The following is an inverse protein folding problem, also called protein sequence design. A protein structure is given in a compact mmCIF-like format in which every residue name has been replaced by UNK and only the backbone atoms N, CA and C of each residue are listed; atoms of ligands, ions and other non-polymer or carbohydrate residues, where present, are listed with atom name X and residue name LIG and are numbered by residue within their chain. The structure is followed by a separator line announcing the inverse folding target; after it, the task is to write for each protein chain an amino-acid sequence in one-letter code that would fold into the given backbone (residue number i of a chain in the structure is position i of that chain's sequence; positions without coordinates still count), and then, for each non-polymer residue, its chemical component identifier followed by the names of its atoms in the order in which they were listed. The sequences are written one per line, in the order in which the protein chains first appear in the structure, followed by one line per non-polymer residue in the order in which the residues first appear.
data_IF_720605974413
#
_entry.id   IF_720605974413
#
_cell.length_a   1.000
_cell.length_b   1.000
_cell.length_c   1.000
_cell.angle_alpha   90.00
_cell.angle_beta   90.00
_cell.angle_gamma   90.00
#
_symmetry.space_group_name_H-M   'P 1'
#
loop_
_entity.id
_entity.type
_entity.pdbx_description
1 polymer ?
#
# COMPACT_ATOMS: atom_id res chain seq x y z
N UNK A 1 88.91 30.02 -21.50
CA UNK A 1 87.65 30.51 -22.61
C UNK A 1 86.21 30.07 -21.69
N UNK A 2 85.83 30.58 -20.54
CA UNK A 2 84.73 30.39 -19.83
C UNK A 2 83.27 30.65 -20.30
N UNK A 3 82.56 29.62 -20.00
CA UNK A 3 81.26 29.56 -20.42
C UNK A 3 80.52 29.34 -18.73
N UNK A 4 79.64 30.98 -18.46
CA UNK A 4 78.72 30.63 -17.60
C UNK A 4 76.97 29.33 -17.76
N UNK A 5 76.91 28.71 -16.68
CA UNK A 5 75.68 28.11 -16.51
C UNK A 5 74.69 29.09 -16.23
N UNK A 6 73.74 29.15 -16.50
CA UNK A 6 72.66 29.74 -16.09
C UNK A 6 71.32 29.27 -15.17
N UNK A 7 71.59 29.36 -13.51
CA UNK A 7 70.27 28.49 -13.00
C UNK A 7 69.15 29.00 -13.26
N UNK A 8 68.10 28.60 -13.64
CA UNK A 8 66.83 28.33 -13.34
C UNK A 8 66.50 27.54 -12.63
N UNK A 9 65.30 28.86 -11.78
CA UNK A 9 65.25 28.04 -10.28
C UNK A 9 63.29 28.44 -10.71
N UNK A 10 63.02 27.10 -10.39
CA UNK A 10 61.35 26.74 -10.85
C UNK A 10 60.44 27.12 -9.15
N UNK A 11 60.08 27.91 -9.73
CA UNK A 11 58.94 28.25 -8.50
C UNK A 11 57.59 27.18 -8.63
N UNK A 12 57.25 26.42 -7.70
CA UNK A 12 55.86 25.00 -7.46
C UNK A 12 54.68 26.16 -7.34
N UNK A 13 54.40 26.93 -8.19
CA UNK A 13 53.10 27.33 -7.19
C UNK A 13 52.02 25.84 -6.99
N UNK A 14 51.68 25.57 -5.30
CA UNK A 14 51.00 24.91 -4.88
C UNK A 14 49.76 25.48 -5.19
N UNK A 15 48.86 25.03 -6.02
CA UNK A 15 46.99 25.47 -6.18
C UNK A 15 46.53 24.07 -5.06
N UNK A 16 46.09 24.87 -3.65
CA UNK A 16 45.78 23.75 -2.37
C UNK A 16 44.34 24.06 -3.34
N UNK A 17 43.69 22.52 -3.59
CA UNK A 17 42.56 22.16 -4.03
C UNK A 17 41.63 22.46 -2.62
N UNK A 18 40.54 23.03 -2.63
CA UNK A 18 39.91 23.01 -1.05
C UNK A 18 38.45 22.17 -1.59
N UNK A 19 38.69 21.18 -0.87
CA UNK A 19 37.55 20.26 -0.88
C UNK A 19 36.24 20.46 -0.18
N UNK A 20 35.27 20.99 -0.70
CA UNK A 20 34.01 21.11 -0.26
C UNK A 20 33.54 19.95 0.27
N UNK A 21 33.54 19.54 1.41
CA UNK A 21 32.90 18.34 1.60
C UNK A 21 31.29 18.73 1.89
N UNK A 22 30.59 18.39 1.04
CA UNK A 22 28.88 18.41 1.07
C UNK A 22 28.54 17.86 2.02
N UNK A 23 28.21 18.59 3.30
CA UNK A 23 27.62 17.37 4.26
C UNK A 23 25.77 16.88 3.47
N UNK A 24 26.01 15.88 3.87
CA UNK A 24 24.33 15.49 3.50
C UNK A 24 23.33 15.80 4.54
N UNK A 25 22.15 16.90 3.53
CA UNK A 25 21.12 17.62 4.52
C UNK A 25 20.51 16.37 5.07
N UNK A 26 20.37 16.03 6.35
CA UNK A 26 18.94 15.35 6.85
C UNK A 26 17.98 15.04 6.41
N UNK A 27 17.70 13.84 5.38
CA UNK A 27 16.37 13.55 5.06
C UNK A 27 15.49 13.85 5.94
N UNK A 28 14.57 14.88 5.83
CA UNK A 28 13.46 15.67 6.50
C UNK A 28 12.50 14.23 6.48
N UNK A 29 12.75 13.15 7.40
CA UNK A 29 11.50 12.41 7.23
C UNK A 29 9.99 13.41 7.33
N UNK A 30 9.29 12.54 6.39
CA UNK A 30 8.03 13.49 6.09
C UNK A 30 7.24 13.03 7.45
N UNK A 31 6.92 13.83 8.31
CA UNK A 31 6.19 13.77 9.43
C UNK A 31 4.76 13.64 8.78
N UNK A 32 3.86 12.18 9.21
CA UNK A 32 2.92 11.78 8.73
C UNK A 32 1.51 12.64 9.21
N UNK A 33 0.54 13.00 8.44
CA UNK A 33 -0.45 13.80 8.88
C UNK A 33 -1.46 13.33 9.89
N UNK A 34 -1.44 14.16 10.90
CA UNK A 34 -2.28 13.20 12.18
C UNK A 34 -3.38 12.90 11.64
N UNK A 35 -4.06 12.77 10.47
CA UNK A 35 -5.14 12.36 10.09
C UNK A 35 -5.06 10.89 10.14
N UNK A 36 -3.65 10.74 8.84
CA UNK A 36 -3.35 9.24 9.08
C UNK A 36 -3.53 8.23 10.26
N UNK A 37 -2.96 8.46 11.12
CA UNK A 37 -2.69 7.79 12.35
C UNK A 37 -3.96 8.08 13.27
N UNK A 38 -4.75 8.98 13.13
CA UNK A 38 -6.28 8.93 13.65
C UNK A 38 -7.21 7.69 12.75
N UNK A 39 -6.99 7.88 11.72
CA UNK A 39 -7.91 7.03 10.89
C UNK A 39 -7.37 5.29 11.46
N UNK A 40 -5.73 4.97 11.22
CA UNK A 40 -5.04 3.91 11.34
C UNK A 40 -5.43 3.22 12.79
N UNK A 41 -5.24 4.00 13.77
CA UNK A 41 -5.98 3.75 14.90
C UNK A 41 -7.28 3.24 15.34
N UNK A 42 -8.45 4.29 14.26
CA UNK A 42 -9.79 3.59 14.61
C UNK A 42 -10.46 2.62 13.97
N UNK A 43 -8.88 1.70 13.21
CA UNK A 43 -9.01 0.51 12.38
C UNK A 43 -8.59 -0.58 13.60
N UNK A 44 -7.75 -0.22 14.11
CA UNK A 44 -7.00 -1.03 14.98
C UNK A 44 -5.66 -1.04 15.03
N UNK A 45 -4.52 -0.24 14.85
CA UNK A 45 -3.45 0.04 14.65
C UNK A 45 -2.86 -0.66 16.15
N UNK A 46 -3.01 -0.07 17.07
CA UNK A 46 -2.04 -0.20 17.93
C UNK A 46 -2.12 -1.65 18.59
N UNK A 47 -3.05 -2.33 18.31
CA UNK A 47 -3.38 -4.21 18.49
C UNK A 47 -2.56 -4.95 16.93
N UNK A 48 -2.44 -4.45 15.95
CA UNK A 48 -1.49 -4.71 15.04
C UNK A 48 -0.92 -6.06 15.12
N UNK A 49 -0.10 -5.47 16.10
CA UNK A 49 1.39 -6.52 16.73
C UNK A 49 0.85 -7.53 17.60
N UNK A 50 0.01 -7.68 17.78
CA UNK A 50 -1.19 -8.97 18.72
C UNK A 50 -1.32 -10.17 17.18
N UNK A 51 -1.35 -9.57 15.84
CA UNK A 51 -1.86 -10.34 14.88
C UNK A 51 -1.10 -11.62 14.63
N UNK A 52 -1.15 -12.65 15.04
CA UNK A 52 -0.40 -14.11 14.11
C UNK A 52 -1.28 -14.01 12.69
N UNK A 53 -2.16 -14.37 12.13
CA UNK A 53 -2.47 -14.26 10.76
C UNK A 53 -3.66 -13.82 10.58
N UNK A 54 -4.12 -13.36 9.56
CA UNK A 54 -5.45 -12.73 9.01
C UNK A 54 -6.02 -13.64 7.61
N UNK A 55 -7.12 -14.11 7.84
CA UNK A 55 -7.58 -14.71 6.40
C UNK A 55 -8.57 -14.03 5.94
N UNK A 56 -8.89 -13.76 4.88
CA UNK A 56 -9.86 -13.48 3.76
C UNK A 56 -10.02 -14.02 2.59
N UNK A 57 -11.01 -14.04 2.01
CA UNK A 57 -11.63 -14.42 0.37
C UNK A 57 -11.59 -12.81 -0.30
N UNK A 58 -11.29 -12.28 -1.03
CA UNK A 58 -10.86 -11.45 -1.78
C UNK A 58 -12.28 -11.78 -3.25
N UNK A 59 -12.83 -11.00 -3.17
CA UNK A 59 -13.53 -11.04 -4.52
C UNK A 59 -14.10 -9.93 -5.41
N UNK A 60 -13.66 -9.98 -6.65
CA UNK A 60 -14.52 -8.77 -7.69
C UNK A 60 -15.14 -9.02 -8.93
N UNK A 61 -16.38 -8.55 -8.93
CA UNK A 61 -17.49 -8.28 -9.92
C UNK A 61 -16.62 -6.92 -10.81
N UNK A 62 -16.72 -7.32 -12.38
CA UNK A 62 -16.63 -6.43 -12.94
C UNK A 62 -17.41 -6.84 -14.49
N UNK A 63 -17.94 -5.95 -15.09
CA UNK A 63 -18.15 -6.90 -16.68
C UNK A 63 -17.62 -7.42 -17.52
N UNK A 64 -17.42 -9.02 -17.72
CA UNK A 64 -17.02 -9.82 -17.81
C UNK A 64 -15.44 -10.36 -16.86
N UNK A 65 -15.99 -10.08 -15.97
CA UNK A 65 -14.68 -10.65 -14.92
C UNK A 65 -15.49 -10.92 -13.68
N UNK A 66 -15.68 -12.40 -12.98
CA UNK A 66 -15.75 -12.61 -12.15
C UNK A 66 -14.55 -13.33 -11.58
N UNK A 67 -13.80 -13.08 -10.25
CA UNK A 67 -12.86 -13.41 -9.76
C UNK A 67 -13.26 -13.30 -8.38
N UNK A 68 -12.32 -14.97 -8.00
CA UNK A 68 -12.34 -14.87 -6.03
C UNK A 68 -10.82 -15.49 -5.88
N UNK A 69 -10.31 -14.86 -4.63
CA UNK A 69 -8.96 -15.50 -4.50
C UNK A 69 -9.01 -15.36 -2.91
N UNK A 70 -8.41 -16.52 -2.02
CA UNK A 70 -8.29 -17.00 -0.79
C UNK A 70 -7.10 -16.90 -0.21
N UNK A 71 -6.58 -15.73 0.99
CA UNK A 71 -5.64 -15.72 1.30
C UNK A 71 -5.45 -15.74 2.83
N UNK A 72 -4.55 -16.23 3.16
CA UNK A 72 -3.54 -16.25 4.64
C UNK A 72 -2.66 -15.52 4.97
N UNK A 73 -2.45 -14.54 5.67
CA UNK A 73 -1.60 -13.94 6.13
C UNK A 73 -0.75 -13.91 7.24
N UNK A 74 0.67 -14.53 7.43
CA UNK A 74 1.00 -14.52 8.61
C UNK A 74 1.98 -13.47 8.63
N UNK A 75 1.32 -11.43 9.11
CA UNK A 75 2.79 -10.46 9.23
C UNK A 75 4.19 -11.03 9.63
N UNK A 76 3.87 -11.97 11.27
CA UNK A 76 5.29 -11.76 11.72
C UNK A 76 6.35 -12.40 11.00
N UNK A 77 5.93 -13.49 9.91
CA UNK A 77 7.06 -14.66 9.51
C UNK A 77 7.07 -14.07 8.14
N UNK A 78 6.09 -13.16 7.40
CA UNK A 78 6.38 -12.87 6.08
C UNK A 78 5.44 -13.77 5.09
N UNK A 79 4.95 -14.40 5.16
CA UNK A 79 4.02 -15.83 5.15
C UNK A 79 2.91 -15.53 4.34
N UNK A 80 2.68 -15.95 3.17
CA UNK A 80 1.16 -15.91 2.64
C UNK A 80 1.04 -17.45 1.98
N UNK A 81 -0.30 -17.85 1.96
CA UNK A 81 -1.01 -19.08 1.58
C UNK A 81 -1.97 -18.51 1.21
N UNK A 82 -1.78 -18.70 -0.61
CA UNK A 82 -2.83 -18.66 -1.56
C UNK A 82 -3.92 -19.92 -1.93
N UNK A 83 -5.13 -19.59 -2.19
CA UNK A 83 -6.02 -20.37 -3.07
C UNK A 83 -6.85 -20.15 -3.82
N UNK A 84 -6.97 -20.20 -5.11
CA UNK A 84 -7.97 -19.76 -6.24
C UNK A 84 -7.69 -20.38 -7.09
N UNK A 85 -7.80 -20.14 -8.68
CA UNK A 85 -7.54 -20.60 -10.04
C UNK A 85 -6.40 -19.69 -11.07
N UNK A 86 -5.97 -20.72 -11.58
CA UNK A 86 -5.06 -20.27 -12.61
C UNK A 86 -5.81 -19.46 -13.56
N UNK A 87 -5.26 -19.18 -15.11
CA UNK A 87 -6.07 -18.52 -16.12
C UNK A 87 -6.84 -19.58 -16.95
N UNK A 88 -6.56 -20.87 -17.01
CA UNK A 88 -7.72 -22.39 -17.43
C UNK A 88 -8.33 -22.46 -16.28
N UNK A 89 -8.80 -21.65 -15.19
CA UNK A 89 -9.63 -22.32 -14.01
C UNK A 89 -9.44 -23.11 -13.00
N UNK A 90 -8.09 -24.00 -13.40
CA UNK A 90 -7.57 -25.41 -12.16
C UNK A 90 -7.38 -24.41 -10.98
N UNK A 91 -8.01 -25.32 -9.85
CA UNK A 91 -7.37 -24.77 -8.40
C UNK A 91 -5.72 -24.90 -8.25
N UNK A 92 -5.61 -23.70 -7.21
CA UNK A 92 -4.22 -23.11 -6.99
C UNK A 92 -4.09 -23.25 -5.78
N UNK A 93 -3.04 -23.97 -4.84
CA UNK A 93 -2.60 -23.57 -3.81
C UNK A 93 -0.96 -23.33 -3.92
N UNK A 94 -1.08 -22.14 -3.11
CA UNK A 94 1.02 -21.75 -2.71
C UNK A 94 0.65 -21.44 -1.75
N UNK A 95 1.97 -21.45 -1.14
CA UNK A 95 2.65 -20.81 0.56
C UNK A 95 4.05 -20.67 -0.19
N UNK A 96 4.03 -19.42 0.09
CA UNK A 96 5.65 -18.53 -0.05
C UNK A 96 6.11 -17.73 0.94
N UNK A 97 6.94 -17.08 1.35
CA UNK A 97 7.48 -16.08 2.10
C UNK A 97 8.14 -14.57 1.27
N UNK A 98 7.15 -13.84 1.99
CA UNK A 98 7.42 -12.49 1.18
C UNK A 98 9.40 -12.08 0.76
N UNK A 99 9.64 -11.92 1.85
CA UNK A 99 10.88 -11.67 2.05
C UNK A 99 12.07 -12.55 1.12
N UNK A 100 11.44 -13.54 0.62
CA UNK A 100 12.25 -14.59 -0.21
C UNK A 100 11.72 -14.60 -1.45
N UNK A 101 11.41 -13.84 -1.78
CA UNK A 101 10.03 -13.92 -3.18
C UNK A 101 11.18 -13.73 -4.63
N UNK A 102 12.32 -13.16 -4.32
CA UNK A 102 13.39 -13.49 -5.58
C UNK A 102 14.11 -14.82 -5.94
N UNK A 103 13.73 -15.87 -5.32
CA UNK A 103 13.67 -17.80 -5.13
C UNK A 103 12.36 -17.92 -5.81
N UNK A 104 11.81 -17.48 -5.64
CA UNK A 104 9.75 -18.09 -5.75
C UNK A 104 10.00 -18.34 -7.63
N UNK A 105 8.61 -19.18 -7.73
CA UNK A 105 8.38 -19.41 -9.37
C UNK A 105 8.17 -18.13 -9.54
N UNK A 106 7.98 -18.02 -11.17
CA UNK A 106 8.18 -17.08 -11.97
C UNK A 106 6.24 -16.41 -11.49
N UNK A 107 5.11 -17.78 -11.61
CA UNK A 107 4.27 -17.59 -11.01
C UNK A 107 3.75 -16.86 -10.11
N UNK A 108 4.81 -17.23 -8.96
CA UNK A 108 4.15 -16.41 -7.66
C UNK A 108 5.00 -15.09 -8.02
N UNK A 109 5.95 -14.91 -8.02
CA UNK A 109 6.54 -13.39 -8.62
C UNK A 109 5.60 -12.53 -9.33
N UNK A 110 5.28 -13.14 -10.13
CA UNK A 110 4.69 -12.14 -11.13
C UNK A 110 2.83 -12.30 -11.47
N UNK A 111 2.86 -13.05 -10.68
CA UNK A 111 1.10 -13.00 -10.62
C UNK A 111 0.34 -12.76 -9.59
N UNK A 112 0.77 -14.20 -8.43
CA UNK A 112 0.10 -14.21 -7.40
C UNK A 112 0.72 -13.28 -6.37
N UNK A 113 1.62 -12.68 -6.02
CA UNK A 113 2.13 -12.06 -5.13
C UNK A 113 1.44 -10.38 -5.20
N UNK A 114 1.70 -9.32 -7.28
CA UNK A 114 0.99 -8.61 -7.38
C UNK A 114 -0.23 -9.16 -6.71
N UNK A 115 -0.96 -9.76 -7.12
CA UNK A 115 -2.83 -10.04 -6.74
C UNK A 115 -2.94 -10.00 -5.03
N UNK A 116 -1.99 -10.37 -4.33
CA UNK A 116 -1.56 -10.16 -2.51
C UNK A 116 -2.04 -8.75 -2.44
N UNK A 117 -0.75 -8.19 -3.04
CA UNK A 117 -0.80 -6.85 -2.91
C UNK A 117 -1.71 -6.21 -3.41
N UNK A 118 -2.25 -6.08 -4.20
CA UNK A 118 -3.89 -5.50 -4.45
C UNK A 118 -5.01 -6.20 -3.63
N UNK A 119 -5.12 -7.17 -2.94
CA UNK A 119 -5.90 -7.31 -2.69
C UNK A 119 -6.51 -7.32 -0.77
N UNK A 120 -4.90 -7.28 -0.30
CA UNK A 120 -4.52 -6.84 0.85
C UNK A 120 -5.03 -5.27 1.12
N UNK A 121 -4.73 -4.58 0.11
CA UNK A 121 -4.94 -3.06 0.02
C UNK A 121 -6.72 -2.52 0.08
N UNK A 122 -7.21 -3.58 -0.47
CA UNK A 122 -8.76 -3.13 -0.01
C UNK A 122 -9.01 -4.04 1.11
N UNK A 123 -8.53 -4.65 1.99
CA UNK A 123 -8.39 -5.32 3.49
C UNK A 123 -8.43 -3.98 4.21
N UNK A 124 -6.73 -3.72 3.63
CA UNK A 124 -5.80 -2.85 5.10
C UNK A 124 -5.55 -1.03 4.66
N UNK A 125 -6.43 -0.60 3.50
CA UNK A 125 -5.81 0.82 3.01
C UNK A 125 -5.94 1.44 4.27
N UNK A 126 -6.70 1.39 5.38
CA UNK A 126 -6.54 2.25 6.59
C UNK A 126 -5.32 2.26 7.09
N UNK A 127 -4.82 1.24 7.23
CA UNK A 127 -3.75 1.41 7.77
C UNK A 127 -2.29 1.66 6.34
N UNK A 128 -1.89 1.01 5.56
CA UNK A 128 -1.32 1.69 4.50
C UNK A 128 -1.16 3.06 4.25
N UNK A 129 -1.82 4.07 4.92
CA UNK A 129 -1.78 5.37 4.83
C UNK A 129 -1.09 5.62 5.87
N UNK A 130 -0.94 5.38 7.13
CA UNK A 130 -0.04 5.02 7.65
C UNK A 130 1.65 4.38 7.71
N UNK A 131 1.58 3.58 7.32
CA UNK A 131 2.37 2.37 7.72
C UNK A 131 3.66 2.81 6.40
N UNK A 132 2.83 2.95 4.74
CA UNK A 132 3.80 3.06 3.76
C UNK A 132 4.50 4.55 3.61
N UNK A 133 6.19 4.81 4.16
CA UNK A 133 6.54 5.78 4.39
C UNK A 133 6.98 6.47 3.55
N UNK A 134 7.08 5.77 2.09
CA UNK A 134 6.95 6.61 0.95
C UNK A 134 5.92 7.47 0.34
N UNK A 135 4.23 7.13 1.23
CA UNK A 135 3.54 7.80 0.61
C UNK A 135 3.30 9.22 0.49
N UNK A 136 3.30 10.12 0.25
CA UNK A 136 2.85 11.51 0.12
C UNK A 136 1.20 11.68 1.04
N UNK A 137 0.51 11.77 2.55
CA UNK A 137 -0.54 12.10 2.16
C UNK A 137 -1.21 13.62 2.62
N UNK A 138 -2.01 13.81 2.10
CA UNK A 138 -2.70 15.34 2.56
C UNK A 138 -4.12 15.60 3.07
N UNK A 139 -4.41 16.41 4.00
CA UNK A 139 -5.49 16.17 4.28
C UNK A 139 -6.03 17.49 3.54
N UNK A 140 -6.70 17.72 2.47
CA UNK A 140 -7.92 18.39 1.78
C UNK A 140 -9.27 18.86 1.95
N UNK A 141 -9.25 19.10 3.51
CA UNK A 141 -10.53 19.65 4.40
C UNK A 141 -11.67 18.98 3.38
N UNK A 142 -12.68 19.16 3.62
CA UNK A 142 -14.42 18.87 3.36
C UNK A 142 -14.57 18.58 1.99
N UNK A 143 -15.02 17.86 1.72
CA UNK A 143 -15.01 17.74 0.26
C UNK A 143 -16.64 16.94 -0.33
N UNK A 144 -17.41 17.45 -1.27
CA UNK A 144 -18.37 16.52 -1.34
C UNK A 144 -17.98 15.02 -1.75
N UNK A 145 -18.98 14.03 -1.24
CA UNK A 145 -18.91 12.76 -1.67
C UNK A 145 -18.92 12.31 -3.10
N UNK A 146 -17.78 11.50 -3.86
CA UNK A 146 -18.16 11.54 -5.02
C UNK A 146 -19.52 10.43 -5.27
N UNK A 147 -20.30 9.73 -4.66
CA UNK A 147 -21.18 8.67 -5.19
C UNK A 147 -22.71 8.83 -4.44
N UNK A 148 -22.24 9.77 -3.08
CA UNK A 148 -23.47 9.67 -2.02
C UNK A 148 -23.73 11.26 -1.77
N UNK A 149 -24.55 11.74 -0.68
CA UNK A 149 -25.48 12.80 -0.72
C UNK A 149 -24.31 13.46 0.30
N UNK A 150 -23.71 14.60 0.54
CA UNK A 150 -22.87 15.16 1.79
C UNK A 150 -21.33 15.54 1.31
N UNK A 151 -20.81 15.50 2.81
CA UNK A 151 -19.28 15.98 2.37
C UNK A 151 -18.51 15.15 3.42
N UNK A 152 -17.49 14.59 3.27
CA UNK A 152 -16.50 13.70 4.18
C UNK A 152 -15.23 14.94 4.17
N UNK A 153 -14.54 14.56 4.60
CA UNK A 153 -13.10 14.72 4.86
C UNK A 153 -12.22 14.12 4.27
N UNK A 154 -11.57 15.03 2.81
CA UNK A 154 -11.13 13.98 2.35
C UNK A 154 -9.74 13.95 1.84
N UNK A 155 -9.09 12.80 2.17
CA UNK A 155 -7.25 12.61 2.70
C UNK A 155 -7.11 11.55 1.45
N UNK A 156 -5.92 12.29 0.79
CA UNK A 156 -5.46 12.35 -0.28
C UNK A 156 -4.08 11.35 -0.28
N UNK A 157 -3.99 10.04 -0.58
CA UNK A 157 -2.51 8.92 -0.70
C UNK A 157 -1.88 8.94 -2.03
N UNK A 158 -0.63 9.43 -2.37
CA UNK A 158 0.06 9.62 -3.37
C UNK A 158 1.09 9.04 -3.57
N UNK A 159 1.44 7.75 -3.92
CA UNK A 159 2.41 6.75 -4.05
C UNK A 159 3.78 7.55 -5.01
N UNK A 160 5.08 7.18 -4.90
CA UNK A 160 6.21 7.33 -5.47
C UNK A 160 5.69 6.88 -7.28
N UNK A 161 6.26 8.21 -8.34
CA UNK A 161 6.56 7.40 -9.44
C UNK A 161 7.79 6.55 -9.38
N UNK A 162 8.31 5.79 -8.99
CA UNK A 162 9.13 4.38 -9.33
C UNK A 162 9.29 3.81 -7.75
N UNK A 163 9.62 2.49 -8.24
CA UNK A 163 9.90 1.50 -6.91
C UNK A 163 8.01 0.75 -6.49
N UNK A 164 7.96 -0.36 -5.60
CA UNK A 164 7.21 -0.80 -5.15
C UNK A 164 5.88 -1.50 -6.04
N UNK A 165 4.91 -1.57 -5.57
CA UNK A 165 3.74 -2.50 -6.50
C UNK A 165 2.70 -1.21 -6.65
N UNK A 166 2.75 0.01 -6.05
CA UNK A 166 1.79 1.31 -6.42
C UNK A 166 2.28 2.52 -6.70
N UNK A 167 3.12 2.11 -7.73
CA UNK A 167 3.85 3.05 -8.46
C UNK A 167 3.20 3.94 -8.86
N UNK A 168 3.21 5.34 -8.81
CA UNK A 168 2.78 6.11 -9.22
C UNK A 168 0.79 6.63 -9.23
N UNK A 169 0.08 5.56 -8.40
CA UNK A 169 -0.77 5.09 -7.41
C UNK A 169 -1.09 6.57 -6.82
N UNK A 170 -2.56 6.78 -6.73
CA UNK A 170 -3.08 7.93 -6.03
C UNK A 170 -4.40 7.32 -5.46
N UNK A 171 -4.68 7.53 -4.07
CA UNK A 171 -5.93 7.17 -3.72
C UNK A 171 -6.66 8.81 -2.84
N UNK A 172 -8.06 8.59 -3.10
CA UNK A 172 -8.49 9.52 -2.34
C UNK A 172 -9.60 8.90 -1.38
N UNK A 173 -9.61 9.02 0.20
CA UNK A 173 -10.23 8.34 1.26
C UNK A 173 -11.14 9.52 1.48
N UNK A 174 -12.89 9.50 1.67
CA UNK A 174 -13.28 10.14 2.35
C UNK A 174 -13.31 9.89 3.14
N UNK A 175 -13.17 10.38 4.60
CA UNK A 175 -13.38 10.13 5.99
C UNK A 175 -14.52 10.76 6.51
N UNK A 176 -15.33 10.19 7.05
CA UNK A 176 -16.08 10.92 7.88
C UNK A 176 -15.78 11.16 9.40
N UNK A 177 -16.86 11.89 10.15
CA UNK A 177 -16.53 12.30 11.31
C UNK A 177 -15.97 11.81 12.82
N UNK A 178 -16.12 10.52 12.43
CA UNK A 178 -15.71 9.36 12.79
C UNK A 178 -14.11 8.38 13.06
N UNK A 179 -13.58 8.83 11.60
CA UNK A 179 -12.80 8.42 11.00
C UNK A 179 -12.66 7.27 10.50
N UNK A 180 -14.02 6.63 10.13
CA UNK A 180 -14.25 5.58 9.42
C UNK A 180 -14.37 6.36 8.01
N UNK A 181 -14.24 5.41 6.99
CA UNK A 181 -13.89 6.06 5.50
C UNK A 181 -15.20 5.63 4.29
N UNK A 182 -16.01 6.94 4.49
CA UNK A 182 -17.37 6.52 3.64
C UNK A 182 -17.44 6.04 2.59
N UNK A 183 -16.38 6.62 1.13
CA UNK A 183 -16.23 6.48 0.05
C UNK A 183 -14.79 6.66 -0.70
N UNK A 184 -14.36 5.42 -1.57
CA UNK A 184 -13.00 6.00 -1.86
C UNK A 184 -12.87 5.72 -3.42
N UNK A 185 -11.96 6.82 -3.45
CA UNK A 185 -11.53 6.93 -5.62
C UNK A 185 -10.28 6.43 -5.16
N UNK A 186 -9.73 5.69 -6.46
CA UNK A 186 -8.49 4.98 -7.08
C UNK A 186 -8.11 5.70 -8.44
N UNK A 187 -7.12 6.28 -8.60
CA UNK A 187 -6.27 6.37 -9.90
C UNK A 187 -4.76 5.80 -10.15
N UNK A 188 -5.19 4.87 -11.24
CA UNK A 188 -3.52 4.11 -11.27
C UNK A 188 -3.07 5.53 -11.70
N UNK A 189 -1.23 4.76 -11.49
CA UNK A 189 -0.43 5.54 -11.89
C UNK A 189 0.70 4.91 -13.26
N UNK A 190 1.22 5.55 -13.74
CA UNK A 190 1.61 5.29 -15.06
C UNK A 190 1.29 4.88 -16.11
N UNK A 191 0.07 4.89 -16.51
CA UNK A 191 -0.67 4.68 -17.35
C UNK A 191 -0.92 6.36 -18.50
N UNK A 192 -1.29 6.50 -19.41
CA UNK A 192 -1.38 7.36 -20.50
C UNK A 192 -2.80 7.87 -20.10
N UNK A 193 -3.65 6.79 -19.53
CA UNK A 193 -5.52 6.62 -19.23
C UNK A 193 -5.33 6.06 -18.19
N UNK A 194 -5.35 6.80 -17.01
CA UNK A 194 -5.07 6.03 -15.45
C UNK A 194 -6.69 5.23 -15.97
N UNK A 195 -6.44 3.99 -14.93
CA UNK A 195 -7.82 3.59 -14.52
C UNK A 195 -8.58 4.33 -13.32
N UNK A 196 -9.92 4.74 -13.40
CA UNK A 196 -10.24 5.55 -11.97
C UNK A 196 -11.40 4.57 -10.94
N UNK A 197 -10.92 4.49 -9.87
CA UNK A 197 -11.74 3.29 -9.42
C UNK A 197 -12.37 4.27 -8.43
N UNK A 198 -14.14 4.46 -8.44
CA UNK A 198 -14.73 5.39 -7.61
C UNK A 198 -15.82 4.04 -6.51
N UNK A 199 -15.78 4.17 -5.70
CA UNK A 199 -16.75 2.63 -4.41
C UNK A 199 -16.85 3.57 -3.39
N UNK A 200 -18.21 2.81 -3.09
CA UNK A 200 -18.25 3.56 -1.53
C UNK A 200 -17.37 2.06 -0.70
N UNK A 201 -17.12 2.63 0.62
CA UNK A 201 -16.61 1.74 1.55
C UNK A 201 -17.44 1.10 2.97
N UNK A 202 -17.62 0.18 2.96
CA UNK A 202 -18.96 0.16 3.95
C UNK A 202 -19.04 -1.45 4.62
N UNK A 203 -20.23 -2.01 4.63
CA UNK A 203 -20.02 -3.17 5.28
C UNK A 203 -19.64 -3.72 6.29
N UNK A 204 -19.22 -2.29 7.28
CA UNK A 204 -17.86 -2.72 8.52
C UNK A 204 -18.17 -4.06 9.78
N UNK A 205 -17.40 -4.37 10.09
CA UNK A 205 -17.38 -5.44 10.97
C UNK A 205 -16.03 -5.83 11.46
N UNK A 206 -16.02 -5.99 12.81
CA UNK A 206 -14.95 -6.10 13.49
C UNK A 206 -14.69 -7.48 13.60
N UNK A 207 -13.03 -7.71 13.48
CA UNK A 207 -12.59 -8.65 13.41
C UNK A 207 -11.74 -9.27 14.98
N UNK A 208 -12.00 -9.54 15.99
CA UNK A 208 -11.29 -8.80 17.20
C UNK A 208 -10.99 -7.43 17.46
N UNK A 209 -9.74 -6.57 17.11
CA UNK A 209 -9.29 -5.74 17.57
C UNK A 209 -9.50 -4.60 15.90
N UNK A 210 -9.58 -5.53 15.07
CA UNK A 210 -10.05 -5.09 13.69
C UNK A 210 -11.18 -4.02 13.26
N UNK A 211 -11.35 -3.15 12.80
CA UNK A 211 -12.59 -2.90 12.07
C UNK A 211 -12.19 -3.25 10.53
N UNK A 212 -12.94 -3.68 9.85
CA UNK A 212 -12.73 -4.11 8.67
C UNK A 212 -14.05 -3.43 7.60
N UNK A 213 -13.63 -3.28 6.32
CA UNK A 213 -14.78 -2.70 5.86
C UNK A 213 -15.11 -3.92 4.61
N UNK A 214 -16.35 -4.45 3.82
CA UNK A 214 -16.20 -6.00 3.13
C UNK A 214 -16.82 -5.65 2.38
N UNK A 215 -18.02 -4.51 2.31
CA UNK A 215 -18.56 -4.40 0.51
C UNK A 215 -18.41 -3.21 -0.16
N UNK A 216 -17.92 -3.02 -0.91
CA UNK A 216 -17.19 -1.54 -1.96
C UNK A 216 -18.03 -1.60 -3.17
N UNK A 217 -19.14 -0.90 -3.38
CA UNK A 217 -19.82 -0.91 -4.88
C UNK A 217 -19.61 0.77 -5.31
N UNK A 218 -19.43 0.40 -6.58
CA UNK A 218 -19.44 1.66 -7.78
C UNK A 218 -18.84 1.61 -8.90
N UNK A 219 -18.22 1.92 -9.13
CA UNK A 219 -17.60 2.19 -10.67
C UNK A 219 -15.85 2.01 -11.04
N UNK A 220 -15.33 1.39 -11.98
CA UNK A 220 -14.07 1.39 -12.56
C UNK A 220 -14.39 1.78 -14.10
N UNK A 221 -13.59 3.03 -14.31
CA UNK A 221 -13.95 3.46 -15.91
C UNK A 221 -15.38 3.63 -16.42
N UNK A 222 -16.28 3.99 -15.19
CA UNK A 222 -17.67 3.84 -15.87
C UNK A 222 -18.51 3.05 -15.81
N UNK A 223 -17.49 1.76 -15.80
CA UNK A 223 -18.29 0.94 -15.69
C UNK A 223 -18.26 -0.08 -14.32
N UNK A 224 -19.93 -0.70 -14.03
CA UNK A 224 -20.21 -1.19 -12.53
C UNK A 224 -19.13 -2.40 -12.00
N UNK A 225 -18.44 -1.76 -10.61
CA UNK A 225 -17.44 -2.77 -9.99
C UNK A 225 -18.23 -3.16 -8.84
N UNK A 226 -17.78 -4.53 -8.21
CA UNK A 226 -18.21 -4.68 -7.28
C UNK A 226 -17.07 -5.47 -6.28
N UNK A 227 -16.41 -4.71 -5.55
CA UNK A 227 -15.22 -5.76 -4.21
C UNK A 227 -15.43 -6.21 -3.14
N UNK A 228 -15.72 -7.38 -2.56
CA UNK A 228 -16.26 -7.80 -1.05
C UNK A 228 -14.92 -8.49 -0.75
N UNK A 229 -15.08 -8.53 1.08
CA UNK A 229 -14.09 -9.18 1.15
C UNK A 229 -14.96 -10.37 2.35
N UNK A 230 -15.00 -11.23 2.61
CA UNK A 230 -15.37 -12.38 3.08
C UNK A 230 -14.47 -13.49 3.75
N UNK A 231 -15.05 -13.95 4.85
CA UNK A 231 -14.65 -15.19 5.59
C UNK A 231 -13.39 -14.42 6.66
N UNK A 232 -13.05 -13.30 6.32
CA UNK A 232 -12.56 -12.12 7.25
C UNK A 232 -12.49 -12.47 8.57
N UNK A 233 -11.12 -12.97 9.10
CA UNK A 233 -10.64 -13.40 10.86
C UNK A 233 -9.71 -12.99 10.60
N UNK A 234 -9.20 -12.81 12.20
CA UNK A 234 -8.02 -13.15 12.63
C UNK A 234 -7.84 -14.13 13.88
N UNK A 235 -6.35 -14.10 13.54
CA UNK A 235 -5.53 -14.76 14.56
C UNK A 235 -5.12 -14.40 15.06
N UNK A 236 -5.37 -14.60 17.47
CA UNK A 236 -4.20 -13.59 17.98
C UNK A 236 -2.95 -14.24 18.70
N UNK A 237 -1.88 -13.82 18.64
CA UNK A 237 -0.32 -14.24 19.83
C UNK A 237 -0.99 -14.88 20.65
N UNK A 238 -0.59 -15.99 20.70
CA UNK A 238 -0.98 -17.70 21.63
C UNK A 238 -2.31 -17.48 21.69
N UNK A 239 -3.53 -17.77 20.99
CA UNK A 239 -4.44 -17.86 20.08
C UNK A 239 -4.47 -19.21 19.19
N UNK A 240 -5.23 -20.21 19.59
CA UNK A 240 -5.39 -21.60 18.68
C UNK A 240 -6.22 -20.73 17.92
N UNK A 241 -7.68 -20.07 18.28
CA UNK A 241 -9.16 -19.98 17.36
C UNK A 241 -8.71 -18.82 16.50
N UNK A 242 -9.90 -18.70 15.58
CA UNK A 242 -9.26 -17.90 14.61
C UNK A 242 -11.06 -16.71 15.05
N UNK A 243 -11.00 -15.71 15.49
CA UNK A 243 -11.61 -14.43 15.56
C UNK A 243 -12.17 -13.92 14.62
N UNK A 244 -13.83 -14.73 13.71
CA UNK A 244 -14.12 -14.13 12.41
C UNK A 244 -14.65 -12.78 12.84
N UNK A 245 -14.58 -12.20 11.77
CA UNK A 245 -15.09 -10.44 11.53
C UNK A 245 -16.96 -10.88 11.53
N UNK A 246 -17.58 -10.30 12.37
CA UNK A 246 -18.88 -10.01 12.62
C UNK A 246 -19.77 -8.52 13.04
#
# INVERSE_FOLDING_TARGET
MTKLGRSTTIRRLFFGMLVLAATPAPACAQTRPRIAEQIAKTYGLDAFGQIEAIRFTFSAQFPGLDLSRSWVWQPKIDQVSYAGKDKAGKPVKVTYVRSRLGGEPAEVRNTIEPAFVNDQYWLLLPFHIYWDSGADVQDKGMQKLPLGKGSAKLVIVKYPSTGGYSTGDTWGLYVGSDNWVEELTFRRGGAEKPRVVTVTWAGYKKAGPFLVSTDHRGTADGKPLRVSLSGVSVKLVGSDSWVKAQ
#
